data_IF_896902459805
#
_entry.id   IF_896902459805
#
_cell.length_a   1.000
_cell.length_b   1.000
_cell.length_c   1.000
_cell.angle_alpha   90.00
_cell.angle_beta   90.00
_cell.angle_gamma   90.00
#
_symmetry.space_group_name_H-M   'P 1'
#
loop_
_entity.id
_entity.type
_entity.pdbx_description
1 polymer ?
#
# COMPACT_ATOMS: atom_id res chain seq x y z
N UNK A 1 -10.39 -10.67 -5.73
CA UNK A 1 -10.18 -10.93 -6.68
C UNK A 1 -8.36 -10.52 -7.44
N UNK A 2 -8.27 -9.62 -7.19
CA UNK A 2 -6.56 -8.52 -7.17
C UNK A 2 -6.04 -9.32 -5.78
N UNK A 3 -5.84 -9.69 -4.69
CA UNK A 3 -5.07 -10.41 -3.81
C UNK A 3 -5.05 -11.84 -4.82
N UNK A 4 -6.43 -12.53 -5.11
CA UNK A 4 -5.92 -14.04 -5.71
C UNK A 4 -5.12 -13.95 -7.26
N UNK A 5 -4.78 -12.86 -7.64
CA UNK A 5 -3.72 -12.98 -8.68
C UNK A 5 -2.14 -12.03 -8.44
N UNK A 6 -2.55 -12.47 -7.26
CA UNK A 6 -0.64 -11.66 -6.41
C UNK A 6 -0.59 -10.41 -6.51
N UNK A 7 -1.50 -9.79 -6.27
CA UNK A 7 -1.38 -7.97 -6.72
C UNK A 7 -1.98 -7.79 -5.56
N UNK A 8 -1.08 -6.68 -4.45
CA UNK A 8 -1.04 -5.99 -3.87
C UNK A 8 -1.65 -4.78 -3.94
N UNK A 9 -2.76 -4.00 -2.46
CA UNK A 9 -3.26 -3.12 -2.79
C UNK A 9 -2.80 -1.78 -2.05
N UNK A 10 -2.64 -1.44 -2.95
CA UNK A 10 -2.11 0.35 -3.07
C UNK A 10 -3.29 1.45 -2.07
N UNK A 11 -3.92 1.76 -3.01
CA UNK A 11 -5.41 3.04 -2.68
C UNK A 11 -6.65 2.01 -3.44
N UNK A 12 -7.31 2.97 -2.69
CA UNK A 12 -8.75 3.27 -2.94
C UNK A 12 -9.07 4.91 -3.04
N UNK A 13 -9.40 5.22 -4.29
CA UNK A 13 -10.03 6.64 -4.25
C UNK A 13 -11.05 7.33 -5.19
N UNK A 14 -12.05 8.18 -4.83
CA UNK A 14 -12.47 8.57 -5.46
C UNK A 14 -12.47 9.18 -6.63
N UNK A 15 -13.39 9.14 -7.90
CA UNK A 15 -12.48 9.75 -9.49
C UNK A 15 -12.54 11.17 -9.07
N UNK A 16 -13.60 11.63 -8.65
CA UNK A 16 -13.31 13.65 -7.77
C UNK A 16 -12.28 13.66 -7.64
N UNK A 17 -11.97 12.89 -6.15
CA UNK A 17 -10.71 12.89 -5.66
C UNK A 17 -9.41 12.92 -6.19
N UNK A 18 -9.55 12.05 -6.93
CA UNK A 18 -8.02 11.95 -7.85
C UNK A 18 -8.08 12.77 -9.20
N UNK A 19 -9.48 13.63 -9.34
CA UNK A 19 -9.15 14.22 -10.75
C UNK A 19 -8.90 15.54 -9.84
N UNK A 20 -9.26 16.06 -8.80
CA UNK A 20 -8.90 17.18 -7.86
C UNK A 20 -6.97 17.28 -7.70
N UNK A 21 -6.39 16.23 -7.09
CA UNK A 21 -5.21 15.75 -6.87
C UNK A 21 -4.39 16.21 -7.87
N UNK A 22 -5.08 15.93 -9.10
CA UNK A 22 -4.15 15.39 -10.86
C UNK A 22 -4.66 16.35 -11.45
N UNK A 23 -5.23 16.81 -11.11
CA UNK A 23 -5.95 18.94 -12.09
C UNK A 23 -4.86 18.85 -13.00
N UNK A 24 -3.83 19.50 -12.38
CA UNK A 24 -2.77 20.31 -13.29
C UNK A 24 -2.65 19.31 -14.64
N UNK A 25 -2.86 18.02 -14.68
CA UNK A 25 -2.09 17.56 -15.89
C UNK A 25 -3.39 17.02 -16.34
N UNK A 26 -4.62 16.86 -15.82
CA UNK A 26 -5.58 16.51 -16.34
C UNK A 26 -6.57 16.96 -17.28
N UNK A 27 -6.44 18.37 -16.54
CA UNK A 27 -7.74 19.09 -17.20
C UNK A 27 -7.36 19.57 -18.08
N UNK A 28 -6.26 20.04 -18.76
CA UNK A 28 -6.35 20.38 -20.61
C UNK A 28 -6.78 19.11 -21.52
N UNK A 29 -6.62 17.88 -20.97
CA UNK A 29 -7.09 16.69 -21.53
C UNK A 29 -8.36 16.53 -21.67
N UNK A 30 -9.07 16.99 -20.45
CA UNK A 30 -10.74 16.77 -20.72
C UNK A 30 -11.18 18.32 -21.31
N UNK A 31 -10.32 19.18 -21.57
CA UNK A 31 -10.68 20.70 -22.45
C UNK A 31 -10.78 20.40 -23.96
N UNK A 32 -10.05 19.37 -24.27
CA UNK A 32 -9.79 18.47 -25.46
C UNK A 32 -10.54 17.64 -25.47
N UNK A 33 -11.64 16.59 -24.40
CA UNK A 33 -11.27 15.74 -24.87
C UNK A 33 -13.25 15.89 -25.09
N UNK A 34 -13.91 17.11 -24.86
CA UNK A 34 -15.18 17.75 -25.15
C UNK A 34 -15.37 18.67 -24.82
N UNK A 35 -16.65 19.78 -25.03
CA UNK A 35 -17.00 20.80 -24.45
C UNK A 35 -18.12 20.45 -23.21
N UNK A 36 -18.13 21.03 -22.03
CA UNK A 36 -18.86 21.09 -21.04
C UNK A 36 -18.41 19.86 -19.58
N UNK A 37 -17.47 19.09 -20.01
CA UNK A 37 -16.51 18.26 -18.14
C UNK A 37 -16.24 19.45 -17.17
N UNK A 38 -15.92 20.27 -18.03
CA UNK A 38 -14.84 20.97 -17.14
C UNK A 38 -15.06 22.48 -17.48
N UNK A 39 -14.72 23.58 -16.31
CA UNK A 39 -15.33 25.13 -16.87
C UNK A 39 -13.41 25.78 -17.34
N UNK A 40 -13.58 26.87 -17.59
CA UNK A 40 -12.23 27.38 -18.21
C UNK A 40 -11.38 27.56 -17.05
N UNK A 41 -11.33 27.02 -15.73
CA UNK A 41 -10.04 27.17 -14.49
C UNK A 41 -10.12 25.39 -14.67
N UNK A 42 -10.49 24.96 -15.67
CA UNK A 42 -10.63 23.25 -14.85
C UNK A 42 -11.03 22.62 -13.75
N UNK A 43 -12.05 23.20 -13.54
CA UNK A 43 -12.88 22.55 -12.05
C UNK A 43 -13.89 21.52 -13.12
N UNK A 44 -13.72 20.56 -12.48
CA UNK A 44 -15.30 20.06 -13.04
C UNK A 44 -16.83 20.48 -13.02
N UNK A 45 -17.65 20.72 -13.73
CA UNK A 45 -18.66 20.98 -14.06
C UNK A 45 -19.71 20.14 -12.89
N UNK A 46 -21.05 20.53 -12.34
CA UNK A 46 -21.67 19.91 -11.30
C UNK A 46 -22.22 18.73 -12.13
N UNK A 47 -22.45 18.45 -12.91
CA UNK A 47 -22.70 17.67 -13.80
C UNK A 47 -21.76 16.28 -13.94
N UNK A 48 -20.81 17.07 -14.45
CA UNK A 48 -19.81 15.77 -14.75
C UNK A 48 -19.31 15.64 -12.98
N UNK A 49 -19.17 16.26 -12.06
CA UNK A 49 -19.00 15.55 -10.61
C UNK A 49 -19.50 15.03 -10.05
N UNK A 50 -21.05 14.88 -10.30
CA UNK A 50 -21.89 14.26 -9.75
C UNK A 50 -21.79 12.84 -10.45
N UNK A 51 -21.36 12.29 -11.73
CA UNK A 51 -21.30 11.37 -12.88
C UNK A 51 -19.71 10.64 -12.49
N UNK A 52 -18.99 11.58 -12.10
CA UNK A 52 -17.20 11.08 -11.45
C UNK A 52 -17.22 10.50 -10.40
N UNK A 53 -18.75 11.19 -9.27
CA UNK A 53 -18.60 10.66 -8.03
C UNK A 53 -19.40 9.29 -7.54
N UNK A 54 -19.56 8.60 -8.96
CA UNK A 54 -20.18 7.44 -8.59
C UNK A 54 -19.16 6.59 -8.99
N UNK A 55 -18.27 6.49 -9.66
CA UNK A 55 -16.86 6.05 -10.09
C UNK A 55 -15.62 6.14 -8.65
N UNK A 56 -14.88 4.61 -8.51
CA UNK A 56 -14.08 5.06 -7.76
C UNK A 56 -13.00 3.77 -8.18
N UNK A 57 -12.12 4.60 -8.60
CA UNK A 57 -10.19 3.79 -8.99
C UNK A 57 -9.75 3.19 -7.89
N UNK A 58 -9.45 1.74 -8.20
CA UNK A 58 -8.38 0.65 -7.14
C UNK A 58 -6.96 1.00 -7.78
N UNK A 59 -6.40 1.18 -7.00
CA UNK A 59 -4.50 0.98 -7.68
C UNK A 59 -4.31 -0.14 -6.35
N UNK A 60 -3.42 -1.47 -7.52
CA UNK A 60 -2.51 -2.16 -7.30
C UNK A 60 -1.56 -2.57 -7.73
N UNK A 61 -0.36 -2.99 -6.82
CA UNK A 61 0.85 -3.15 -7.49
C UNK A 61 1.21 -4.19 -7.36
N UNK A 62 2.13 -5.02 -8.71
CA UNK A 62 2.70 -6.23 -8.06
C UNK A 62 3.88 -5.94 -7.11
N UNK A 63 3.83 -7.07 -6.26
CA UNK A 63 5.19 -7.16 -5.46
C UNK A 63 6.07 -7.20 -5.91
N UNK A 64 7.66 -6.39 -5.61
CA UNK A 64 8.45 -6.95 -5.94
C UNK A 64 9.13 -8.03 -5.92
N UNK A 65 9.54 -9.01 -6.80
CA UNK A 65 10.29 -10.40 -6.55
C UNK A 65 11.12 -10.62 -5.59
N UNK A 66 11.90 -9.27 -5.71
CA UNK A 66 13.31 -9.40 -5.43
C UNK A 66 13.26 -8.54 -3.75
N UNK A 67 12.33 -8.18 -3.65
CA UNK A 67 12.08 -7.71 -2.35
C UNK A 67 11.44 -8.99 -1.21
N UNK A 68 12.19 -9.44 -1.02
CA UNK A 68 12.40 -10.76 -0.02
C UNK A 68 11.43 -10.79 1.20
N UNK A 69 10.75 -11.20 2.14
CA UNK A 69 9.84 -10.89 3.23
C UNK A 69 10.98 -10.21 4.21
N UNK A 70 10.80 -9.73 5.01
CA UNK A 70 11.89 -9.23 5.98
C UNK A 70 11.60 -10.44 6.90
N UNK A 71 13.23 -11.03 6.45
CA UNK A 71 13.09 -12.31 7.51
C UNK A 71 12.50 -12.28 8.82
N UNK A 72 11.21 -12.59 8.78
CA UNK A 72 10.08 -12.97 10.30
C UNK A 72 11.15 -14.36 10.65
N UNK A 73 12.56 -14.06 11.25
CA UNK A 73 13.46 -14.75 12.31
C UNK A 73 11.84 -15.66 12.54
N UNK A 74 11.47 -17.01 12.48
CA UNK A 74 10.72 -17.65 13.17
C UNK A 74 11.51 -17.68 14.61
N UNK A 75 10.68 -17.11 15.18
CA UNK A 75 10.31 -16.95 17.11
C UNK A 75 10.19 -18.60 17.19
N UNK A 76 11.47 -19.30 17.25
CA UNK A 76 11.22 -21.06 17.61
C UNK A 76 11.21 -20.64 19.33
N UNK A 77 9.71 -20.74 19.57
CA UNK A 77 9.28 -21.14 21.09
C UNK A 77 10.35 -22.39 21.63
N UNK A 78 11.49 -21.86 22.43
CA UNK A 78 12.12 -22.80 22.85
C UNK A 78 11.42 -23.74 24.05
N UNK A 79 10.61 -25.26 23.22
CA UNK A 79 10.17 -26.27 23.76
C UNK A 79 10.97 -27.21 23.90
N UNK A 80 11.55 -27.77 25.13
CA UNK A 80 12.92 -28.80 25.27
C UNK A 80 14.23 -28.81 25.00
N UNK A 81 14.87 -28.20 25.68
CA UNK A 81 16.31 -28.69 25.99
C UNK A 81 16.03 -29.48 28.26
N UNK A 82 15.55 -29.90 28.14
CA UNK A 82 16.06 -31.04 29.21
C UNK A 82 17.34 -31.39 29.43
N UNK A 83 18.29 -30.85 29.30
CA UNK A 83 19.42 -31.49 29.74
C UNK A 83 20.43 -30.80 31.03
N UNK A 84 20.20 -31.38 31.79
CA UNK A 84 21.79 -31.74 33.22
C UNK A 84 22.56 -31.99 32.59
N UNK A 85 23.84 -30.77 32.41
CA UNK A 85 24.79 -31.26 33.24
C UNK A 85 25.45 -30.16 33.61
N UNK A 86 26.08 -30.32 35.23
CA UNK A 86 26.62 -29.37 36.30
C UNK A 86 27.98 -28.50 35.87
N UNK A 87 27.67 -27.55 35.86
CA UNK A 87 29.12 -26.27 35.46
C UNK A 87 30.30 -27.22 36.22
N UNK A 88 31.37 -27.24 35.16
CA UNK A 88 32.95 -27.38 35.92
C UNK A 88 33.44 -26.44 35.42
N UNK A 89 34.35 -25.55 36.53
CA UNK A 89 34.83 -24.22 36.28
C UNK A 89 34.11 -23.00 36.30
N UNK A 90 34.39 -22.40 37.94
CA UNK A 90 34.76 -21.14 38.07
C UNK A 90 35.72 -20.90 38.99
N UNK A 91 36.98 -20.16 38.90
CA UNK A 91 37.98 -19.80 39.49
C UNK A 91 37.80 -19.48 40.81
N UNK A 92 37.86 -19.73 42.04
CA UNK A 92 38.68 -19.19 42.94
C UNK A 92 37.63 -17.97 43.60
N UNK A 93 37.72 -17.71 44.80
CA UNK A 93 38.47 -17.23 45.76
C UNK A 93 37.02 -16.83 47.06
N UNK A 94 38.09 -17.36 48.72
CA UNK A 94 38.22 -16.44 49.94
C UNK A 94 37.64 -17.68 50.73
N UNK A 95 38.81 -17.58 51.59
CA UNK A 95 38.37 -17.36 53.26
C UNK A 95 38.51 -19.01 54.05
#
# INVERSE_FOLDING_TARGET
LARRAGLEYVEIQNLTEFYDDNRAQLAGMLMDAGHNLVDQRGRLLQRSYDVLGLYTTFIFQKPDPDIAPPLMTPLLEDASHNHDEASFVTLRSAS
#
